data_IF_838837658987
#
_entry.id   IF_838837658987
#
_cell.length_a   1.000
_cell.length_b   1.000
_cell.length_c   1.000
_cell.angle_alpha   90.00
_cell.angle_beta   90.00
_cell.angle_gamma   90.00
#
_symmetry.space_group_name_H-M   'P 1'
#
loop_
_entity.id
_entity.type
_entity.pdbx_description
1 polymer ?
#
# COMPACT_ATOMS: atom_id res chain seq x y z
N UNK A 1 17.11 4.97 11.12
CA UNK A 1 16.66 3.44 10.55
C UNK A 1 17.29 3.15 9.27
N UNK A 2 18.05 1.98 9.65
CA UNK A 2 18.97 1.49 8.48
C UNK A 2 18.48 -0.14 8.54
N UNK A 3 17.57 -0.90 9.14
CA UNK A 3 17.15 -1.82 9.40
C UNK A 3 15.19 -1.73 9.13
N UNK A 4 15.16 -3.42 8.45
CA UNK A 4 13.52 -3.23 8.80
C UNK A 4 13.04 -3.20 10.07
N UNK A 5 13.59 -3.92 10.27
CA UNK A 5 13.18 -3.70 12.28
C UNK A 5 13.47 -2.04 12.84
N UNK A 6 14.00 -1.20 12.35
CA UNK A 6 14.44 -0.26 12.98
C UNK A 6 13.73 0.79 12.39
N UNK A 7 13.55 0.03 11.13
CA UNK A 7 12.53 1.11 10.43
C UNK A 7 11.02 0.78 10.76
N UNK A 8 10.72 -0.50 11.09
CA UNK A 8 9.40 -0.39 11.63
C UNK A 8 9.04 -0.40 12.82
N UNK A 9 9.55 -0.67 14.25
CA UNK A 9 10.09 0.61 15.20
C UNK A 9 10.09 2.18 15.24
N UNK A 10 10.52 3.09 14.61
CA UNK A 10 10.79 4.41 14.34
C UNK A 10 9.11 4.82 13.22
N UNK A 11 8.54 3.79 12.43
CA UNK A 11 7.47 3.35 12.21
C UNK A 11 5.86 3.84 12.97
N UNK A 12 6.67 2.84 14.02
CA UNK A 12 5.50 2.44 14.69
C UNK A 12 5.28 3.65 16.76
N UNK A 13 6.10 4.71 16.32
CA UNK A 13 6.74 5.72 17.27
C UNK A 13 5.90 7.17 16.77
N UNK A 14 5.64 7.27 15.35
CA UNK A 14 4.96 8.28 14.77
C UNK A 14 3.38 8.03 15.25
N UNK A 15 2.97 9.57 15.88
CA UNK A 15 1.33 9.80 16.44
C UNK A 15 0.97 11.09 15.88
N UNK A 16 -0.16 11.13 15.21
CA UNK A 16 -0.91 12.36 14.77
C UNK A 16 -2.36 12.62 14.78
N UNK A 17 -2.94 13.41 15.09
CA UNK A 17 -4.32 13.06 15.72
C UNK A 17 -5.66 12.70 14.02
N UNK A 18 -6.54 11.81 14.34
CA UNK A 18 -7.47 11.28 13.81
C UNK A 18 -6.35 10.63 12.69
N UNK A 19 -5.59 9.14 13.11
CA UNK A 19 -4.46 9.11 12.45
C UNK A 19 -4.72 7.62 12.69
N UNK A 20 -5.06 6.48 12.35
CA UNK A 20 -4.66 4.67 12.72
C UNK A 20 -3.26 4.71 12.22
N UNK A 21 -2.47 4.41 12.91
CA UNK A 21 -0.94 3.48 12.78
C UNK A 21 -1.21 2.30 12.84
N UNK A 22 -1.37 1.70 12.03
CA UNK A 22 -1.35 -0.05 11.85
C UNK A 22 -0.69 -0.64 12.65
N UNK A 23 1.01 0.15 12.47
CA UNK A 23 2.02 -0.43 13.48
C UNK A 23 2.32 -0.36 15.30
N UNK A 24 1.00 0.81 15.82
CA UNK A 24 1.21 0.83 17.06
C UNK A 24 -0.23 0.83 17.82
N UNK A 25 -1.07 0.31 16.69
CA UNK A 25 -2.59 1.04 17.21
C UNK A 25 -3.25 -0.19 17.34
N UNK A 26 -4.20 -0.79 17.85
CA UNK A 26 -4.87 -1.81 17.79
C UNK A 26 -6.37 -1.34 17.87
N UNK A 27 -7.51 -1.45 16.70
CA UNK A 27 -8.64 -1.39 17.04
C UNK A 27 -9.39 -2.48 17.46
N UNK A 28 -10.61 -1.94 18.37
CA UNK A 28 -11.26 -2.92 19.35
C UNK A 28 -12.12 -3.66 18.51
N UNK A 29 -12.64 -3.28 17.56
CA UNK A 29 -13.64 -4.16 16.66
C UNK A 29 -13.66 -4.71 16.06
N UNK A 30 -12.30 -4.73 15.07
CA UNK A 30 -11.61 -6.31 14.13
C UNK A 30 -10.14 -6.76 14.53
N UNK A 31 -9.54 -6.35 15.30
CA UNK A 31 -8.09 -6.39 15.40
C UNK A 31 -8.08 -8.01 16.61
N UNK A 32 -7.27 -8.44 16.66
CA UNK A 32 -6.84 -9.62 17.10
C UNK A 32 -5.99 -8.75 18.49
N UNK A 33 -5.81 -8.87 19.85
CA UNK A 33 -5.30 -9.08 20.92
C UNK A 33 -3.56 -8.30 20.65
N UNK A 34 -3.11 -8.82 19.35
CA UNK A 34 -1.75 -8.92 19.28
C UNK A 34 -1.49 -7.94 17.57
N UNK A 35 -2.59 -7.17 17.40
CA UNK A 35 -2.65 -6.97 15.94
C UNK A 35 -1.57 -5.95 15.21
N UNK A 36 -1.21 -4.89 16.21
CA UNK A 36 -0.09 -4.03 15.81
C UNK A 36 1.35 -5.12 15.90
N UNK A 37 1.31 -5.82 16.87
CA UNK A 37 2.59 -6.52 16.42
C UNK A 37 2.93 -7.48 15.20
N UNK A 38 1.66 -7.88 14.77
CA UNK A 38 1.77 -9.25 13.88
C UNK A 38 1.72 -7.73 12.63
N UNK A 39 1.20 -6.99 12.48
CA UNK A 39 1.67 -6.10 11.11
C UNK A 39 3.08 -5.26 10.87
N UNK A 40 3.52 -5.02 12.12
CA UNK A 40 5.20 -5.07 12.25
C UNK A 40 6.16 -6.31 11.97
N UNK A 41 5.27 -7.47 12.31
CA UNK A 41 6.22 -9.07 12.13
C UNK A 41 6.47 -8.75 10.45
N UNK A 42 4.93 -9.14 9.67
CA UNK A 42 4.42 -8.77 8.14
C UNK A 42 5.49 -8.05 7.92
N UNK A 43 5.77 -6.20 7.82
CA UNK A 43 6.28 -5.49 7.41
C UNK A 43 7.49 -5.54 7.20
N UNK A 44 8.40 -6.55 8.32
CA UNK A 44 9.62 -6.34 8.82
C UNK A 44 10.04 -7.66 7.70
N UNK A 45 8.96 -8.65 7.45
CA UNK A 45 9.42 -10.02 6.74
C UNK A 45 9.43 -9.89 5.03
N UNK A 46 8.50 -8.82 4.73
CA UNK A 46 8.18 -8.01 3.49
C UNK A 46 9.67 -7.34 3.14
N UNK A 47 10.31 -6.30 4.57
CA UNK A 47 11.32 -5.35 3.66
C UNK A 47 12.45 -6.60 3.78
N UNK A 48 13.10 -7.34 4.80
CA UNK A 48 14.00 -8.45 4.97
C UNK A 48 13.77 -9.36 3.78
N UNK A 49 12.66 -9.82 3.28
CA UNK A 49 12.62 -10.54 1.52
C UNK A 49 13.04 -9.64 0.50
N UNK A 50 12.25 -8.38 0.56
CA UNK A 50 12.93 -7.57 -0.37
C UNK A 50 14.62 -7.16 -0.75
N UNK A 51 15.06 -7.13 0.39
CA UNK A 51 16.68 -6.67 0.44
C UNK A 51 17.16 -8.34 -0.33
N UNK A 52 16.63 -9.22 0.36
CA UNK A 52 17.41 -10.43 0.19
C UNK A 52 17.42 -10.79 -1.11
N UNK A 53 16.28 -10.23 -2.03
CA UNK A 53 15.44 -10.33 -3.19
C UNK A 53 16.43 -9.56 -4.61
N UNK A 54 16.80 -8.53 -3.81
CA UNK A 54 17.07 -7.24 -4.81
C UNK A 54 16.15 -6.72 -5.24
N UNK A 55 15.14 -6.49 -4.40
CA UNK A 55 14.37 -6.04 -5.28
C UNK A 55 14.37 -4.15 -5.52
N UNK A 56 14.17 -4.16 -7.10
CA UNK A 56 14.03 -2.58 -7.24
C UNK A 56 13.60 -1.77 -7.71
N UNK A 57 12.19 -2.64 -7.53
CA UNK A 57 10.88 -1.18 -7.83
C UNK A 57 10.43 -1.78 -6.86
N UNK A 58 9.87 -0.10 -6.48
CA UNK A 58 8.45 0.15 -5.77
C UNK A 58 7.65 1.11 -6.15
N UNK A 59 6.43 0.21 -5.67
CA UNK A 59 5.17 1.15 -6.12
C UNK A 59 4.90 1.93 -4.64
N UNK A 60 4.58 3.02 -5.17
CA UNK A 60 3.83 4.20 -4.20
C UNK A 60 2.75 4.85 -4.50
N UNK A 61 1.65 4.59 -3.96
CA UNK A 61 0.37 5.00 -3.45
C UNK A 61 0.35 5.97 -2.79
N UNK A 62 -0.78 6.96 -2.45
CA UNK A 62 -0.93 7.94 -1.98
C UNK A 62 -1.10 7.88 0.09
N UNK A 63 -2.07 6.75 0.50
CA UNK A 63 -2.05 6.96 2.09
C UNK A 63 -2.88 5.48 2.43
N UNK A 64 -3.13 4.72 3.52
CA UNK A 64 -3.51 3.62 3.43
C UNK A 64 -4.90 3.69 3.61
N UNK A 65 -5.50 2.85 3.22
CA UNK A 65 -7.20 2.60 3.13
C UNK A 65 -7.56 1.81 4.73
N UNK A 66 -8.82 1.76 4.85
CA UNK A 66 -9.35 1.54 6.06
C UNK A 66 -9.57 -0.07 5.94
N UNK A 67 -9.77 -0.43 4.41
CA UNK A 67 -9.98 -1.69 4.24
C UNK A 67 -8.96 -2.37 3.90
N UNK A 68 -7.89 -1.85 4.25
CA UNK A 68 -6.31 -2.62 2.50
C UNK A 68 -5.50 -2.26 3.97
N UNK A 69 -4.73 -1.65 3.57
CA UNK A 69 -3.09 -1.78 4.80
C UNK A 69 -3.30 -1.02 6.33
N UNK A 70 -4.36 -0.78 6.11
CA UNK A 70 -4.51 -0.19 7.81
C UNK A 70 -4.74 -1.68 8.84
N UNK A 71 -5.47 -2.53 7.88
CA UNK A 71 -5.79 -4.05 8.46
C UNK A 71 -5.05 -4.86 8.65
N UNK A 72 -3.75 -4.94 7.40
CA UNK A 72 -2.87 -5.68 6.93
C UNK A 72 -1.76 -5.51 7.81
N UNK A 73 -1.34 -4.25 7.70
CA UNK A 73 0.14 -3.56 7.69
C UNK A 73 0.80 -3.73 6.44
N UNK A 74 0.68 -4.47 5.42
CA UNK A 74 1.30 -4.79 4.48
C UNK A 74 0.28 -3.12 3.12
N UNK A 75 1.01 -2.52 2.80
CA UNK A 75 0.93 -1.53 1.92
C UNK A 75 0.08 -1.89 0.52
N UNK A 76 -1.00 -1.67 0.07
CA UNK A 76 -1.31 -1.79 -1.21
C UNK A 76 -2.16 -3.60 -1.06
N UNK A 77 -2.24 -3.73 -0.15
CA UNK A 77 -2.46 -5.12 0.15
C UNK A 77 -3.47 -5.05 1.20
N UNK A 78 -5.27 -5.63 0.92
CA UNK A 78 -6.09 -6.23 1.83
C UNK A 78 -5.99 -7.75 2.23
N UNK A 79 -6.73 -8.41 2.88
CA UNK A 79 -6.67 -9.68 4.03
C UNK A 79 -7.01 -10.22 3.00
N UNK A 80 -7.64 -10.11 1.77
CA UNK A 80 -7.80 -11.46 1.11
C UNK A 80 -6.48 -11.72 0.00
N UNK A 81 -5.84 -10.49 -0.72
CA UNK A 81 -4.68 -10.69 -1.31
C UNK A 81 -3.20 -10.85 -0.24
N UNK A 82 -2.87 -11.36 0.95
CA UNK A 82 -2.19 -11.56 1.72
C UNK A 82 -1.37 -12.52 1.41
N UNK A 83 -2.20 -13.37 0.88
CA UNK A 83 -1.47 -15.07 0.31
C UNK A 83 -0.49 -14.93 -0.71
N UNK A 84 -1.18 -14.06 -2.11
CA UNK A 84 -0.71 -13.46 -2.96
C UNK A 84 0.40 -12.52 -2.65
N UNK A 85 0.23 -11.74 -1.63
CA UNK A 85 1.47 -11.08 -1.11
C UNK A 85 3.08 -12.06 -0.51
N UNK A 86 2.14 -13.13 0.42
CA UNK A 86 3.95 -13.78 0.84
C UNK A 86 4.07 -14.74 -0.67
N UNK A 87 3.33 -14.50 -1.25
CA UNK A 87 3.88 -15.62 -2.49
C UNK A 87 4.68 -15.24 -3.45
N UNK A 88 4.67 -13.96 -4.00
CA UNK A 88 5.28 -12.87 -4.54
C UNK A 88 6.56 -12.31 -3.89
N UNK A 89 6.96 -12.49 -2.85
CA UNK A 89 7.74 -11.89 -1.85
C UNK A 89 9.03 -12.92 -1.75
N UNK A 90 8.83 -14.25 -2.94
CA UNK A 90 9.46 -15.84 -2.21
C UNK A 90 8.68 -16.42 -0.98
N UNK A 91 8.03 -16.50 -1.29
CA UNK A 91 6.76 -17.42 -0.08
C UNK A 91 6.96 -17.27 1.76
N UNK A 92 7.09 -15.75 1.64
CA UNK A 92 7.09 -15.49 3.24
C UNK A 92 5.99 -15.97 3.69
N UNK A 93 5.73 -16.15 4.98
CA UNK A 93 4.97 -16.02 6.37
C UNK A 93 3.88 -14.74 6.15
N UNK A 94 2.82 -14.34 6.27
CA UNK A 94 2.29 -13.00 6.44
C UNK A 94 0.92 -13.81 7.02
N UNK A 95 0.70 -12.94 8.23
CA UNK A 95 -0.61 -13.39 9.23
C UNK A 95 -1.60 -12.13 9.41
N UNK A 96 -2.73 -12.70 9.25
CA UNK A 96 -3.83 -12.00 9.60
C UNK A 96 -3.66 -11.10 10.95
N UNK A 97 -4.26 -9.99 11.05
CA UNK A 97 -4.19 -9.24 12.72
C UNK A 97 -5.60 -8.95 12.88
N UNK A 98 -6.25 -9.49 12.30
CA UNK A 98 -7.54 -9.52 12.38
C UNK A 98 -9.00 -10.39 12.76
N UNK A 99 -9.68 -10.15 13.25
CA UNK A 99 -10.86 -11.42 13.29
C UNK A 99 -11.88 -11.25 12.37
N UNK A 100 -12.91 -12.23 12.06
CA UNK A 100 -13.81 -12.66 11.25
C UNK A 100 -14.10 -12.29 10.12
N UNK A 101 -14.67 -12.12 8.96
CA UNK A 101 -14.40 -12.41 7.78
C UNK A 101 -13.33 -11.37 7.28
N UNK A 102 -12.97 -12.45 6.21
CA UNK A 102 -11.68 -11.41 5.50
C UNK A 102 -12.84 -10.01 4.88
N UNK A 103 -11.58 -8.73 5.14
CA UNK A 103 -12.12 -7.86 3.56
C UNK A 103 -11.18 -7.59 2.76
N UNK A 104 -11.84 -7.34 1.16
CA UNK A 104 -11.22 -6.82 0.20
C UNK A 104 -11.30 -5.31 0.06
N UNK A 105 -10.43 -5.16 -0.55
CA UNK A 105 -10.68 -3.32 -1.38
C UNK A 105 -10.53 -3.20 -2.59
N UNK A 106 -10.94 -2.24 -3.38
CA UNK A 106 -11.12 -2.12 -4.61
C UNK A 106 -9.58 -1.69 -5.14
N UNK A 107 -8.86 -0.71 -4.81
CA UNK A 107 -7.46 -0.46 -5.11
C UNK A 107 -6.36 -1.73 -4.93
N UNK A 108 -6.46 -2.47 -3.84
CA UNK A 108 -6.03 -3.22 -3.47
C UNK A 108 -6.23 -4.76 -5.08
N UNK A 109 -7.10 -5.28 -4.75
CA UNK A 109 -7.70 -5.92 -5.84
C UNK A 109 -7.22 -5.66 -7.17
N UNK A 110 -7.18 -4.67 -7.96
CA UNK A 110 -6.68 -4.22 -9.07
C UNK A 110 -5.18 -4.33 -9.20
N UNK A 111 -4.45 -3.75 -7.86
CA UNK A 111 -2.90 -3.67 -7.92
C UNK A 111 -2.40 -5.24 -8.03
N UNK A 112 -3.32 -5.75 -7.00
CA UNK A 112 -2.84 -7.55 -6.93
C UNK A 112 -3.23 -8.21 -8.83
N UNK A 113 -4.45 -8.12 -9.15
CA UNK A 113 -4.66 -8.13 -10.55
C UNK A 113 -3.37 -8.05 -11.66
N UNK A 114 -2.44 -6.91 -11.49
CA UNK A 114 -1.57 -6.88 -12.50
C UNK A 114 0.04 -7.15 -12.00
N UNK A 115 0.10 -7.23 -10.30
CA UNK A 115 1.16 -7.65 -9.76
C UNK A 115 0.99 -9.38 -9.97
N UNK A 116 0.28 -9.82 -9.74
CA UNK A 116 0.39 -11.25 -10.01
C UNK A 116 0.74 -11.66 -11.67
N UNK A 117 0.15 -10.93 -12.81
CA UNK A 117 0.39 -10.82 -14.15
C UNK A 117 1.85 -10.82 -14.08
N UNK A 118 2.55 -9.43 -13.87
CA UNK A 118 4.01 -9.18 -13.82
C UNK A 118 4.57 -10.42 -13.12
N UNK A 119 4.46 -11.22 -11.94
CA UNK A 119 5.18 -12.16 -11.39
C UNK A 119 6.82 -11.73 -10.62
N UNK A 120 7.24 -10.29 -10.90
CA UNK A 120 7.88 -9.96 -10.08
C UNK A 120 7.58 -9.76 -9.08
N UNK A 121 8.48 -9.37 -8.10
CA UNK A 121 8.61 -8.62 -6.63
C UNK A 121 9.07 -7.43 -6.88
N UNK A 122 7.90 -6.23 -5.78
CA UNK A 122 7.87 -5.01 -6.17
C UNK A 122 7.68 -5.07 -4.39
N UNK A 123 8.30 -3.87 -3.44
CA UNK A 123 7.66 -3.80 -2.85
C UNK A 123 6.75 -2.11 -2.83
N UNK A 124 5.73 -2.48 -1.71
CA UNK A 124 4.46 -1.38 -1.80
C UNK A 124 5.12 -0.65 -1.03
N UNK A 125 4.29 0.55 -1.32
CA UNK A 125 4.45 1.37 -0.21
C UNK A 125 3.48 2.78 -0.76
N UNK A 126 3.47 3.73 0.79
CA UNK A 126 2.35 4.89 0.61
C UNK A 126 3.02 6.14 1.10
N UNK A 127 2.79 7.29 0.37
CA UNK A 127 3.63 8.51 0.87
C UNK A 127 3.71 8.77 1.52
N UNK A 128 2.40 8.83 2.58
CA UNK A 128 1.80 8.37 3.66
C UNK A 128 1.20 7.50 4.32
N UNK A 129 2.65 6.52 5.00
CA UNK A 129 2.41 5.00 5.65
C UNK A 129 1.04 5.05 6.60
N UNK A 130 0.55 5.78 6.66
CA UNK A 130 -0.69 5.48 7.63
C UNK A 130 -1.96 5.42 7.47
N UNK A 131 -3.03 5.62 8.10
CA UNK A 131 -4.49 5.60 8.05
C UNK A 131 -4.91 6.91 8.53
N UNK A 132 -4.89 7.83 7.34
CA UNK A 132 -5.70 8.95 7.72
C UNK A 132 -7.52 9.01 8.25
N UNK A 133 -8.11 9.36 9.20
CA UNK A 133 -9.64 9.46 8.86
C UNK A 133 -10.30 10.75 9.43
N UNK A 134 -11.56 11.01 9.17
CA UNK A 134 -12.02 11.71 9.55
C UNK A 134 -12.29 11.59 11.00
N UNK A 135 -12.11 12.73 12.03
CA UNK A 135 -12.40 12.75 13.63
C UNK A 135 -12.89 11.75 13.85
N UNK A 136 -14.71 11.95 13.83
CA UNK A 136 -15.31 11.44 14.43
C UNK A 136 -15.75 9.72 13.61
N UNK A 137 -14.95 9.49 12.97
CA UNK A 137 -15.09 8.49 11.73
C UNK A 137 -13.85 7.45 11.36
N UNK A 138 -13.54 6.83 12.18
CA UNK A 138 -12.45 5.95 12.30
C UNK A 138 -12.37 5.05 11.36
N UNK A 139 -13.53 4.45 10.71
CA UNK A 139 -13.92 3.84 9.50
C UNK A 139 -13.83 4.33 7.94
N UNK A 140 -13.55 5.79 7.98
CA UNK A 140 -13.81 6.74 6.84
C UNK A 140 -12.55 6.40 6.37
N UNK A 141 -12.31 7.23 4.83
CA UNK A 141 -10.97 7.35 4.54
C UNK A 141 -10.81 9.27 3.93
N UNK A 142 -10.11 9.74 4.69
CA UNK A 142 -9.70 10.78 4.13
C UNK A 142 -8.44 11.20 3.50
N UNK A 143 -8.16 12.25 2.59
CA UNK A 143 -6.81 12.39 2.28
C UNK A 143 -5.49 12.51 3.33
N UNK A 144 -4.12 12.65 3.25
CA UNK A 144 -3.29 12.60 4.36
C UNK A 144 -3.17 14.52 4.32
N UNK A 145 -2.93 15.07 4.72
CA UNK A 145 -2.83 16.90 4.64
C UNK A 145 -1.37 16.92 3.85
N UNK A 146 -1.00 17.72 3.98
CA UNK A 146 0.59 18.21 3.76
C UNK A 146 1.54 17.83 4.63
N UNK A 147 1.00 19.00 5.84
CA UNK A 147 2.06 18.43 7.34
C UNK A 147 2.30 17.08 7.61
N UNK A 148 1.15 16.03 7.14
CA UNK A 148 0.90 14.78 7.63
C UNK A 148 2.25 13.95 6.76
N UNK A 149 2.51 14.28 5.49
CA UNK A 149 3.27 14.00 4.46
C UNK A 149 4.61 14.44 4.91
N UNK A 150 4.76 16.01 5.21
CA UNK A 150 5.61 16.09 5.57
C UNK A 150 6.19 15.32 7.21
N UNK A 151 5.57 15.15 7.99
CA UNK A 151 5.95 14.27 9.31
C UNK A 151 6.65 13.41 8.83
N UNK A 152 5.99 12.24 8.16
CA UNK A 152 6.42 11.20 8.15
C UNK A 152 7.47 11.17 6.28
N UNK A 153 8.01 11.88 5.74
CA UNK A 153 8.93 12.23 5.22
C UNK A 153 10.02 10.92 5.19
N UNK A 154 10.89 11.39 5.78
CA UNK A 154 12.20 10.68 6.90
C UNK A 154 11.43 9.16 6.52
N UNK A 155 10.76 8.76 6.93
CA UNK A 155 10.47 7.13 6.73
C UNK A 155 10.53 7.31 5.13
N UNK A 156 9.85 7.69 4.46
CA UNK A 156 9.72 7.33 2.45
C UNK A 156 11.11 7.43 2.52
N UNK A 157 12.01 8.85 2.71
CA UNK A 157 13.69 8.45 1.99
C UNK A 157 14.24 7.63 3.15
N UNK A 158 13.92 6.82 3.96
CA UNK A 158 14.57 5.77 4.98
C UNK A 158 14.78 4.82 4.35
N UNK A 159 13.17 4.23 3.72
CA UNK A 159 13.07 3.50 2.55
C UNK A 159 13.49 3.12 1.29
N UNK A 160 13.58 4.28 0.92
CA UNK A 160 14.20 4.47 -0.69
C UNK A 160 15.73 4.13 -0.45
N UNK A 161 16.59 5.13 0.86
CA UNK A 161 18.00 4.74 1.04
C UNK A 161 17.82 2.99 1.21
N UNK A 162 17.19 2.25 2.03
CA UNK A 162 17.20 1.27 2.19
C UNK A 162 17.33 -0.29 1.12
N UNK A 163 15.96 0.12 0.02
CA UNK A 163 15.68 -0.71 -1.26
C UNK A 163 16.89 -0.36 -2.10
N UNK A 164 16.95 0.84 -2.23
CA UNK A 164 17.97 1.63 -3.15
C UNK A 164 17.28 1.02 -4.56
N UNK A 165 15.91 1.89 -4.89
CA UNK A 165 15.44 0.90 -5.80
C UNK A 165 15.71 1.48 -7.15
N UNK A 166 15.79 0.98 -8.31
CA UNK A 166 16.40 1.43 -9.81
C UNK A 166 15.30 2.45 -10.59
N UNK A 167 13.92 2.21 -10.03
CA UNK A 167 12.67 3.01 -10.16
C UNK A 167 11.57 2.72 -9.10
N UNK A 168 10.86 3.95 -9.16
CA UNK A 168 9.63 4.06 -8.52
C UNK A 168 8.54 3.85 -9.49
N UNK A 169 7.20 3.39 -9.26
CA UNK A 169 5.82 3.53 -10.17
C UNK A 169 5.03 4.21 -8.65
N UNK A 170 4.71 5.60 -9.73
CA UNK A 170 3.95 6.28 -8.58
C UNK A 170 2.02 6.25 -9.05
N UNK A 171 1.68 5.58 -8.08
CA UNK A 171 0.15 5.54 -8.45
C UNK A 171 -0.61 6.77 -8.05
N UNK A 172 -1.21 7.16 -9.11
CA UNK A 172 -1.94 8.48 -9.38
C UNK A 172 -1.23 9.99 -8.64
N UNK A 173 -1.97 10.88 -9.34
CA UNK A 173 -0.73 12.48 -9.65
C UNK A 173 -0.68 12.78 -8.24
N UNK A 174 -1.09 12.58 -6.61
CA UNK A 174 -0.63 13.14 -5.65
C UNK A 174 1.08 12.43 -4.87
N UNK A 175 0.63 11.07 -5.53
CA UNK A 175 2.37 10.35 -5.21
C UNK A 175 3.05 11.09 -6.35
N UNK A 176 2.67 10.80 -7.59
CA UNK A 176 3.92 11.71 -8.58
C UNK A 176 4.07 12.75 -7.91
N UNK A 177 3.21 13.90 -7.72
CA UNK A 177 3.24 15.20 -7.30
C UNK A 177 4.86 14.94 -6.05
N UNK A 178 4.41 14.48 -5.24
CA UNK A 178 4.85 14.28 -4.04
C UNK A 178 6.85 13.79 -3.88
N UNK A 179 6.28 12.92 -5.39
CA UNK A 179 7.78 12.05 -5.49
C UNK A 179 8.62 13.47 -6.63
N UNK A 180 8.11 13.84 -6.91
CA UNK A 180 8.79 15.00 -7.60
C UNK A 180 10.30 15.48 -7.16
N UNK A 181 11.39 15.70 -7.90
CA UNK A 181 12.86 16.04 -7.67
C UNK A 181 13.38 14.95 -6.62
N UNK A 182 12.93 13.77 -6.78
CA UNK A 182 13.76 12.69 -6.18
C UNK A 182 14.76 12.20 -6.99
N UNK A 183 16.04 11.99 -6.98
CA UNK A 183 16.77 11.48 -8.35
C UNK A 183 17.14 10.36 -8.14
N UNK A 184 15.36 9.60 -8.69
CA UNK A 184 15.54 8.33 -8.89
C UNK A 184 14.17 8.97 -10.04
N UNK A 185 14.12 7.06 -10.83
CA UNK A 185 13.42 7.51 -12.24
C UNK A 185 12.03 6.80 -11.44
N UNK A 186 11.26 7.81 -11.23
CA UNK A 186 9.66 7.96 -11.29
C UNK A 186 9.02 7.65 -12.30
N UNK A 187 7.84 6.66 -12.17
CA UNK A 187 6.92 6.84 -13.51
C UNK A 187 5.43 7.16 -12.90
N UNK A 188 4.82 7.55 -13.13
CA UNK A 188 3.30 8.00 -12.75
C UNK A 188 2.15 7.46 -13.67
N UNK A 189 1.56 6.49 -12.99
CA UNK A 189 0.24 6.14 -13.53
C UNK A 189 -0.93 6.86 -13.25
N UNK A 190 -1.75 6.43 -13.71
CA UNK A 190 -3.00 6.52 -12.88
C UNK A 190 -3.38 6.44 -11.83
N UNK A 191 -4.25 6.43 -10.78
CA UNK A 191 -4.58 5.57 -9.95
C UNK A 191 -6.03 5.15 -10.62
N UNK A 192 -6.22 3.42 -9.83
CA UNK A 192 -7.08 2.56 -10.33
C UNK A 192 -8.33 3.34 -10.08
N UNK A 193 -8.92 3.86 -8.97
CA UNK A 193 -9.76 4.37 -8.62
C UNK A 193 -10.42 5.52 -9.79
N UNK A 194 -11.97 5.58 -9.43
CA UNK A 194 -12.80 6.65 -10.31
C UNK A 194 -12.58 5.96 -11.86
N UNK A 195 -12.48 4.84 -11.89
CA UNK A 195 -13.05 5.35 -13.46
C UNK A 195 -11.55 4.42 -14.29
N UNK A 196 -10.12 5.22 -13.27
CA UNK A 196 -8.97 4.99 -13.55
C UNK A 196 -8.36 3.80 -13.73
N UNK A 197 -9.09 2.41 -13.87
CA UNK A 197 -8.30 1.17 -13.89
C UNK A 197 -7.75 1.03 -15.42
N UNK A 198 -8.53 1.33 -16.59
CA UNK A 198 -7.80 0.88 -17.74
C UNK A 198 -6.58 1.28 -17.91
N UNK A 199 -6.46 2.67 -17.45
CA UNK A 199 -5.19 3.87 -17.99
C UNK A 199 -4.32 3.11 -16.91
N UNK A 200 -4.42 2.73 -15.46
CA UNK A 200 -3.69 1.91 -14.47
C UNK A 200 -2.78 0.90 -14.98
N UNK A 201 -4.03 -0.27 -15.63
CA UNK A 201 -3.70 -1.51 -16.27
C UNK A 201 -2.62 -0.90 -17.60
N UNK A 202 -2.85 -0.04 -18.49
CA UNK A 202 -2.04 0.74 -19.56
C UNK A 202 -0.38 1.03 -19.40
N UNK A 203 -0.51 1.71 -18.00
CA UNK A 203 0.43 2.36 -17.74
C UNK A 203 1.78 1.53 -16.84
N UNK A 204 0.85 0.55 -16.50
CA UNK A 204 2.14 -0.41 -15.63
C UNK A 204 2.45 -1.55 -16.43
N UNK A 205 1.19 -2.06 -17.49
CA UNK A 205 2.24 -3.01 -19.58
C UNK A 205 3.01 -2.28 -19.43
N UNK A 206 2.98 -1.08 -19.78
CA UNK A 206 3.55 -0.16 -20.46
C UNK A 206 5.29 0.08 -19.65
N UNK A 207 5.25 0.32 -18.71
CA UNK A 207 6.57 0.19 -17.64
C UNK A 207 7.41 -1.47 -17.38
N UNK A 208 6.58 -2.34 -17.74
CA UNK A 208 7.03 -3.76 -17.31
C UNK A 208 7.15 -4.56 -18.86
N UNK A 209 6.92 -3.70 -20.10
CA UNK A 209 7.06 -4.24 -21.50
C UNK A 209 5.53 -5.37 -21.69
N UNK A 210 4.56 -5.53 -20.72
CA UNK A 210 3.82 -6.57 -21.47
C UNK A 210 3.19 -6.04 -22.25
N UNK A 211 2.40 -7.25 -23.49
CA UNK A 211 1.97 -6.92 -24.69
C UNK A 211 0.14 -7.26 -24.23
N UNK A 212 -0.59 -6.48 -25.16
CA UNK A 212 -1.60 -6.48 -25.08
C UNK A 212 -2.46 -8.16 -24.90
N UNK A 213 -1.89 -9.00 -25.71
CA UNK A 213 -2.04 -10.69 -25.59
C UNK A 213 -2.13 -11.32 -24.67
N UNK A 214 -1.73 -10.45 -23.66
CA UNK A 214 -1.71 -11.18 -22.07
C UNK A 214 -2.70 -10.88 -21.52
N UNK A 215 -3.75 -9.49 -21.88
CA UNK A 215 -4.66 -9.54 -21.54
C UNK A 215 -5.76 -10.11 -21.52
N UNK A 216 -6.31 -11.03 -20.62
CA UNK A 216 -7.09 -12.13 -20.79
C UNK A 216 -8.28 -11.53 -20.29
N UNK A 217 -9.18 -9.93 -21.01
CA UNK A 217 -10.21 -9.67 -20.97
C UNK A 217 -11.01 -9.86 -19.53
N UNK A 218 -10.51 -9.86 -18.77
CA UNK A 218 -11.14 -10.65 -17.34
C UNK A 218 -11.37 -9.28 -16.57
N UNK A 219 -12.99 -8.37 -16.89
CA UNK A 219 -13.33 -8.19 -16.06
C UNK A 219 -13.68 -8.61 -14.64
N UNK A 220 -12.97 -7.89 -13.66
CA UNK A 220 -12.44 -8.20 -11.97
C UNK A 220 -14.00 -7.46 -11.86
N UNK A 221 -14.04 -8.94 -11.42
CA UNK A 221 -15.56 -9.07 -10.75
C UNK A 221 -15.20 -9.01 -9.32
N UNK A 222 -15.46 -7.46 -8.86
CA UNK A 222 -14.68 -7.37 -7.43
C UNK A 222 -16.07 -7.78 -6.57
N UNK A 223 -15.78 -8.39 -5.44
CA UNK A 223 -16.82 -8.71 -4.48
C UNK A 223 -16.90 -7.62 -3.09
N UNK A 224 -17.26 -6.44 -4.04
CA UNK A 224 -17.99 -5.50 -3.10
C UNK A 224 -19.88 -5.35 -2.99
N UNK A 225 -20.48 -6.04 -2.16
CA UNK A 225 -21.43 -5.06 -2.09
C UNK A 225 -21.80 -3.80 -2.76
N UNK A 226 -22.94 -3.06 -3.72
CA UNK A 226 -22.42 -1.77 -4.09
C UNK A 226 -23.13 -0.90 -2.56
N UNK A 227 -22.36 -0.33 -2.49
CA UNK A 227 -22.11 0.76 -1.26
C UNK A 227 -21.08 1.88 -1.27
N UNK A 228 -21.43 2.89 -0.90
CA UNK A 228 -20.55 3.90 -0.64
C UNK A 228 -19.28 4.85 -1.42
N UNK A 229 -19.99 5.51 -2.38
CA UNK A 229 -19.47 6.09 -3.05
C UNK A 229 -19.26 7.34 -2.14
N UNK A 230 -17.75 7.75 -2.06
CA UNK A 230 -17.46 8.55 -1.02
C UNK A 230 -18.20 9.57 -1.41
N UNK A 231 -18.96 10.67 -0.60
CA UNK A 231 -19.15 11.60 -0.90
C UNK A 231 -18.49 12.60 -0.55
N UNK A 232 -17.75 13.05 -2.17
CA UNK A 232 -16.92 14.77 -2.38
C UNK A 232 -17.86 15.59 -1.59
N UNK A 233 -17.19 15.84 -0.55
CA UNK A 233 -17.35 17.30 -0.31
C UNK A 233 -16.72 17.91 -1.35
N UNK A 234 -17.37 18.72 -2.07
CA UNK A 234 -17.19 19.79 -3.33
C UNK A 234 -17.44 21.16 -2.51
N UNK A 235 -16.75 22.52 -2.85
CA UNK A 235 -16.92 23.33 -2.28
C UNK A 235 -16.66 23.70 -0.93
#
# INVERSE_FOLDING_TARGET
>A
MKTPKSFAQALAETRLPSVFNPYADCCSTYDRADAARVRRRNLVRCLDAAIAAHVDTIWIARDLGYRGGRRTGVPLTDEVHLAQAAALMGGIELDRATRGPMVAERTAAIVWSVLTRIGEPAVLWNIFPLHPHEADDPFSNRCHTRAEREATWPLLTALIAMIKPRRIVAIGRDAGMALNGLDITVKIVRHPSYGGQAEFISGVNHIYGLTADDDDGQTIELPFPDTQAARGAAA
#
